data_IF_241939937069
#
_entry.id   IF_241939937069
#
_cell.length_a   1.000
_cell.length_b   1.000
_cell.length_c   1.000
_cell.angle_alpha   90.00
_cell.angle_beta   90.00
_cell.angle_gamma   90.00
#
_symmetry.space_group_name_H-M   'P 1'
#
loop_
_entity.id
_entity.type
_entity.pdbx_description
1 polymer ?
#
# COMPACT_ATOMS: atom_id res chain seq x y z
N UNK A 1 -15.19 17.75 64.59
CA UNK A 1 -15.12 16.65 63.46
C UNK A 1 -16.56 16.19 63.29
N UNK A 2 -17.04 16.17 61.96
CA UNK A 2 -16.49 15.63 60.71
C UNK A 2 -17.07 16.22 59.59
N UNK A 3 -16.45 17.11 58.61
CA UNK A 3 -16.97 17.49 57.56
C UNK A 3 -17.09 16.56 56.37
N UNK A 4 -17.96 15.98 56.00
CA UNK A 4 -18.19 15.35 54.68
C UNK A 4 -18.44 16.22 53.41
N UNK A 5 -17.52 15.78 52.38
CA UNK A 5 -17.23 16.49 51.06
C UNK A 5 -18.31 15.24 50.10
N UNK A 6 -18.64 15.31 50.05
CA UNK A 6 -19.59 15.30 48.15
C UNK A 6 -18.99 14.48 47.62
N UNK A 7 -19.75 13.45 47.06
CA UNK A 7 -20.51 13.15 46.15
C UNK A 7 -19.19 13.62 44.65
N UNK A 8 -18.56 12.50 44.32
CA UNK A 8 -18.24 12.61 42.54
C UNK A 8 -18.24 11.84 41.91
N UNK A 9 -19.87 12.40 41.06
CA UNK A 9 -20.04 11.94 39.93
C UNK A 9 -19.67 11.53 38.74
N UNK A 10 -19.39 9.87 38.96
CA UNK A 10 -18.61 9.30 37.54
C UNK A 10 -19.36 9.09 36.46
N UNK A 11 -19.65 10.26 35.55
CA UNK A 11 -20.02 10.73 34.43
C UNK A 11 -18.47 10.45 32.85
N UNK A 12 -17.77 9.40 33.47
CA UNK A 12 -17.20 8.93 32.12
C UNK A 12 -18.23 9.40 30.94
N UNK A 13 -18.52 10.54 30.29
CA UNK A 13 -18.22 10.56 28.81
C UNK A 13 -16.90 10.22 28.15
N UNK A 14 -17.24 8.82 27.39
CA UNK A 14 -16.51 8.73 26.47
C UNK A 14 -16.56 9.69 25.19
N UNK A 15 -16.05 10.50 25.33
CA UNK A 15 -16.10 11.12 24.31
C UNK A 15 -15.21 10.60 22.87
N UNK A 16 -16.34 10.16 22.11
CA UNK A 16 -15.51 9.00 21.13
C UNK A 16 -15.12 10.18 19.96
N UNK A 17 -13.46 9.99 20.07
CA UNK A 17 -12.54 11.31 19.23
C UNK A 17 -12.80 10.82 18.29
N UNK A 18 -13.47 11.93 17.23
CA UNK A 18 -13.37 11.67 15.63
C UNK A 18 -12.31 12.13 15.08
N UNK A 19 -11.63 10.98 14.44
CA UNK A 19 -10.52 11.24 13.76
C UNK A 19 -11.05 11.43 12.58
N UNK A 20 -10.28 12.90 12.49
CA UNK A 20 -10.21 13.36 10.86
C UNK A 20 -9.96 12.96 9.45
N UNK A 21 -10.48 12.98 8.94
CA UNK A 21 -10.33 12.74 7.58
C UNK A 21 -8.69 12.56 6.96
N UNK A 22 -8.31 14.12 7.16
CA UNK A 22 -6.94 13.98 7.44
C UNK A 22 -5.89 12.92 7.97
N UNK A 23 -6.12 12.84 9.61
CA UNK A 23 -5.38 11.82 10.01
C UNK A 23 -5.81 10.35 9.56
N UNK A 24 -6.70 10.22 9.25
CA UNK A 24 -7.05 8.88 8.73
C UNK A 24 -5.94 8.48 6.85
N UNK A 25 -5.99 9.62 6.50
CA UNK A 25 -5.38 9.41 5.31
C UNK A 25 -3.96 9.43 5.54
N UNK A 26 -3.33 9.98 6.04
CA UNK A 26 -2.57 9.91 6.85
C UNK A 26 -1.72 8.38 7.20
N UNK A 27 -2.63 7.98 7.96
CA UNK A 27 -2.13 6.21 8.17
C UNK A 27 -2.48 5.59 7.24
N UNK A 28 -3.52 5.79 5.95
CA UNK A 28 -3.48 4.80 5.43
C UNK A 28 -2.43 4.74 4.32
N UNK A 29 -1.12 6.33 4.20
CA UNK A 29 -0.37 6.50 3.41
C UNK A 29 0.64 5.33 3.89
N UNK A 30 0.31 5.84 5.58
CA UNK A 30 1.78 4.93 6.06
C UNK A 30 1.98 3.39 5.98
N UNK A 31 0.71 2.92 6.38
CA UNK A 31 0.66 1.50 5.76
C UNK A 31 1.09 1.29 4.89
N UNK A 32 0.63 1.86 3.39
CA UNK A 32 0.84 1.71 2.32
C UNK A 32 2.57 1.78 2.13
N UNK A 33 2.95 2.50 2.48
CA UNK A 33 4.23 2.84 2.85
C UNK A 33 5.16 1.39 3.52
N UNK A 34 4.73 0.97 4.56
CA UNK A 34 4.88 0.02 5.08
C UNK A 34 5.07 -1.60 5.06
N UNK A 35 3.82 -1.06 3.50
CA UNK A 35 3.35 -2.72 3.66
C UNK A 35 4.66 -2.79 2.19
N UNK A 36 4.71 -1.63 1.40
CA UNK A 36 5.88 -1.85 0.41
C UNK A 36 7.00 -1.93 1.02
N UNK A 37 7.45 -1.81 2.18
CA UNK A 37 8.45 -1.89 2.24
C UNK A 37 8.73 -3.68 2.88
N UNK A 38 7.75 -3.45 3.91
CA UNK A 38 7.81 -5.34 4.18
C UNK A 38 7.49 -6.42 2.84
N UNK A 39 7.15 -5.86 2.12
CA UNK A 39 7.31 -6.75 0.51
C UNK A 39 8.66 -6.86 -0.01
N UNK A 40 9.14 -6.02 0.23
CA UNK A 40 10.66 -5.29 -0.26
C UNK A 40 11.83 -6.81 0.60
N UNK A 41 11.02 -6.94 2.24
CA UNK A 41 12.05 -7.32 2.83
C UNK A 41 12.05 -9.01 2.93
N UNK A 42 10.54 -9.46 2.88
CA UNK A 42 9.65 -10.74 3.57
C UNK A 42 9.61 -11.60 1.95
N UNK A 43 9.66 -10.90 1.27
CA UNK A 43 9.58 -11.37 -0.53
C UNK A 43 8.34 -11.98 -0.75
N UNK A 44 6.90 -11.93 0.25
CA UNK A 44 5.85 -12.73 -0.21
C UNK A 44 4.80 -11.35 0.04
N UNK A 45 3.78 -11.19 -0.66
CA UNK A 45 2.21 -10.51 -0.27
C UNK A 45 1.75 -11.94 -0.65
N UNK A 46 0.18 -11.40 -0.24
CA UNK A 46 -1.06 -11.89 -1.29
C UNK A 46 -1.38 -12.35 -2.71
N UNK A 47 -0.70 -11.52 -3.37
CA UNK A 47 -0.06 -11.25 -4.57
C UNK A 47 1.00 -12.74 -5.30
N UNK A 48 1.82 -13.02 -4.27
CA UNK A 48 2.85 -13.97 -4.51
C UNK A 48 4.51 -13.75 -3.93
N UNK A 49 5.31 -14.01 -4.31
CA UNK A 49 6.82 -13.78 -3.76
C UNK A 49 7.18 -12.66 -4.57
N UNK A 50 7.80 -11.49 -4.07
CA UNK A 50 8.32 -10.70 -4.63
C UNK A 50 9.55 -10.78 -5.84
N UNK A 51 9.63 -10.77 -7.07
CA UNK A 51 10.89 -10.94 -7.46
C UNK A 51 12.08 -10.19 -8.01
N UNK A 52 12.89 -9.95 -7.39
CA UNK A 52 13.57 -8.86 -7.75
C UNK A 52 14.39 -9.12 -8.34
N UNK A 53 14.81 -10.12 -9.11
CA UNK A 53 15.23 -10.14 -10.22
C UNK A 53 14.48 -10.08 -11.46
N UNK A 54 13.37 -10.33 -11.30
CA UNK A 54 12.62 -9.55 -12.25
C UNK A 54 12.32 -8.32 -12.56
N UNK A 55 12.21 -7.56 -11.50
CA UNK A 55 12.20 -6.32 -11.85
C UNK A 55 13.44 -5.54 -12.02
N UNK A 56 14.67 -5.82 -11.71
CA UNK A 56 15.49 -5.28 -12.48
C UNK A 56 16.12 -5.89 -14.31
N UNK A 57 15.45 -6.98 -14.29
CA UNK A 57 15.18 -7.43 -15.65
C UNK A 57 14.41 -6.75 -16.37
N UNK A 58 13.32 -6.37 -16.05
CA UNK A 58 12.23 -5.10 -16.72
C UNK A 58 12.50 -4.39 -16.41
N UNK A 59 13.53 -3.48 -15.94
CA UNK A 59 13.99 -2.43 -15.63
C UNK A 59 15.40 -2.10 -16.73
N UNK A 60 15.82 -3.22 -16.71
CA UNK A 60 17.40 -3.30 -17.53
C UNK A 60 16.80 -2.96 -19.28
N UNK A 61 15.40 -4.34 -19.34
CA UNK A 61 15.20 -4.43 -20.75
C UNK A 61 14.24 -2.72 -21.14
N UNK A 62 13.90 -2.17 -20.56
CA UNK A 62 13.17 -0.42 -20.30
C UNK A 62 13.94 0.36 -20.80
N UNK A 63 15.29 0.40 -20.76
CA UNK A 63 16.34 1.47 -21.56
C UNK A 63 17.05 0.62 -22.47
N UNK A 64 16.31 -0.21 -22.68
CA UNK A 64 16.87 -0.60 -24.40
C UNK A 64 15.97 0.10 -25.24
N UNK A 65 16.34 0.07 -26.58
CA UNK A 65 15.87 1.03 -27.71
C UNK A 65 14.69 -0.13 -27.88
N UNK A 66 13.36 0.52 -28.03
CA UNK A 66 12.24 -0.41 -28.70
C UNK A 66 12.38 -0.96 -29.65
N UNK A 67 12.30 -1.99 -30.24
CA UNK A 67 12.81 -2.68 -31.87
C UNK A 67 11.08 -2.64 -32.63
N UNK A 68 10.11 -2.79 -31.82
CA UNK A 68 8.93 -2.97 -32.18
C UNK A 68 7.90 -2.39 -31.69
N UNK A 69 6.86 -1.26 -32.61
CA UNK A 69 6.04 -0.52 -31.90
C UNK A 69 4.54 -1.21 -32.18
N UNK A 70 3.54 -1.87 -31.23
CA UNK A 70 2.65 -1.62 -31.24
C UNK A 70 1.43 -1.53 -31.30
N UNK A 71 0.44 -0.85 -32.64
CA UNK A 71 -0.39 -0.05 -32.47
C UNK A 71 -1.76 -0.27 -31.87
N UNK A 72 -2.03 -1.92 -32.10
CA UNK A 72 -2.99 -1.92 -31.11
C UNK A 72 -2.99 -3.68 -30.34
N UNK A 73 -3.51 -3.69 -29.75
CA UNK A 73 -3.77 -5.23 -28.90
C UNK A 73 -3.95 -5.98 -29.38
N UNK A 74 -4.48 -6.12 -30.75
CA UNK A 74 -5.10 -7.32 -31.81
C UNK A 74 -3.33 -7.56 -32.58
N UNK A 75 -2.47 -6.36 -32.95
CA UNK A 75 -1.51 -6.54 -33.60
C UNK A 75 -0.04 -7.25 -32.56
N UNK A 76 -0.26 -7.05 -31.32
CA UNK A 76 0.37 -7.74 -30.04
C UNK A 76 0.51 -8.94 -30.20
N UNK A 77 -1.04 -9.37 -30.04
CA UNK A 77 -0.83 -10.70 -29.74
C UNK A 77 -1.04 -11.49 -30.98
N UNK A 78 -1.55 -10.95 -32.60
CA UNK A 78 -0.89 -11.72 -33.34
C UNK A 78 0.41 -12.07 -33.60
N UNK A 79 1.28 -11.38 -33.39
CA UNK A 79 3.06 -11.32 -33.48
C UNK A 79 3.16 -12.51 -32.21
N UNK A 80 2.99 -12.67 -30.71
CA UNK A 80 3.34 -13.10 -29.89
C UNK A 80 2.80 -14.86 -30.35
N UNK A 81 1.28 -14.61 -30.96
CA UNK A 81 1.00 -16.17 -31.43
C UNK A 81 1.79 -17.03 -32.61
N UNK A 82 2.80 -15.82 -33.18
CA UNK A 82 3.39 -16.29 -34.35
C UNK A 82 4.52 -16.45 -33.69
N UNK A 83 5.20 -16.52 -32.49
CA UNK A 83 6.28 -16.93 -32.01
C UNK A 83 6.75 -18.24 -31.18
#
# INVERSE_FOLDING_TARGET
MISSPRTRDRTQRRTARRVSRSEFNGVRRDVRTLRSLLISFVGEDREGAYRPMFVREILTASTERPTRRFRSAAAFLAEISSL
#
